data_IF_239317291526
#
_entry.id   IF_239317291526
#
_cell.length_a   1.000
_cell.length_b   1.000
_cell.length_c   1.000
_cell.angle_alpha   90.00
_cell.angle_beta   90.00
_cell.angle_gamma   90.00
#
_symmetry.space_group_name_H-M   'P 1'
#
loop_
_entity.id
_entity.type
_entity.pdbx_description
1 polymer ?
#
# COMPACT_ATOMS: atom_id res chain seq x y z
N UNK A 1 5.13 -9.10 -20.16
CA UNK A 1 3.68 -9.04 -19.51
C UNK A 1 3.76 -7.73 -18.97
N UNK A 2 2.67 -6.77 -19.09
CA UNK A 2 2.40 -5.34 -19.04
C UNK A 2 2.01 -5.25 -17.03
N UNK A 3 2.65 -4.39 -16.57
CA UNK A 3 2.60 -3.78 -15.34
C UNK A 3 1.20 -3.30 -15.06
N UNK A 4 0.27 -4.09 -14.85
CA UNK A 4 -1.20 -3.35 -15.29
C UNK A 4 -2.27 -3.40 -13.88
N UNK A 5 -1.68 -3.81 -12.78
CA UNK A 5 -2.90 -3.38 -11.69
C UNK A 5 -1.72 -2.65 -10.96
N UNK A 6 -2.32 -2.59 -9.95
CA UNK A 6 -1.81 -0.97 -9.11
C UNK A 6 -0.71 -2.01 -7.90
N UNK A 7 -0.93 -3.05 -7.47
CA UNK A 7 0.09 -4.22 -6.67
C UNK A 7 1.27 -4.43 -7.51
N UNK A 8 1.09 -4.78 -9.26
CA UNK A 8 2.28 -5.10 -9.87
C UNK A 8 3.30 -3.80 -9.91
N UNK A 9 2.87 -2.56 -10.01
CA UNK A 9 3.39 -1.15 -10.22
C UNK A 9 4.15 -1.14 -8.78
N UNK A 10 3.12 -1.80 -7.83
CA UNK A 10 4.21 -1.27 -6.22
C UNK A 10 5.56 -2.01 -6.13
N UNK A 11 5.10 -3.56 -6.72
CA UNK A 11 6.00 -4.83 -6.66
C UNK A 11 7.09 -4.02 -7.56
N UNK A 12 7.37 -3.48 -8.45
CA UNK A 12 7.97 -2.65 -9.59
C UNK A 12 8.97 -1.98 -8.59
N UNK A 13 8.13 -0.75 -8.54
CA UNK A 13 8.85 0.12 -7.63
C UNK A 13 9.46 -0.10 -6.14
N UNK A 14 8.95 -0.86 -5.40
CA UNK A 14 10.00 -1.82 -4.95
C UNK A 14 10.89 -1.87 -4.62
N UNK A 15 11.13 -2.59 -5.93
CA UNK A 15 12.10 -3.39 -6.66
C UNK A 15 13.68 -2.20 -6.19
N UNK A 16 13.06 -1.74 -7.60
CA UNK A 16 13.64 -0.84 -8.51
C UNK A 16 13.89 0.85 -8.14
N UNK A 17 13.19 1.03 -7.46
CA UNK A 17 12.99 2.63 -6.58
C UNK A 17 13.21 2.37 -5.00
N UNK A 18 13.42 0.76 -4.50
CA UNK A 18 13.48 0.87 -2.97
C UNK A 18 13.74 1.75 -1.84
N UNK A 19 14.69 2.57 -1.85
CA UNK A 19 14.70 3.60 -0.90
C UNK A 19 14.73 4.62 -1.35
N UNK A 20 13.71 5.29 -2.71
CA UNK A 20 13.69 6.53 -2.75
C UNK A 20 12.37 6.51 -1.78
N UNK A 21 11.45 8.02 -1.27
CA UNK A 21 10.64 8.21 -1.12
C UNK A 21 9.51 8.02 -1.82
N UNK A 22 8.30 7.68 -1.60
CA UNK A 22 7.15 6.59 -2.12
C UNK A 22 5.76 7.81 -1.42
N UNK A 23 5.68 8.09 -0.44
CA UNK A 23 4.47 8.27 0.11
C UNK A 23 5.13 9.40 0.95
N UNK A 24 4.07 10.58 1.64
CA UNK A 24 4.40 11.59 2.49
C UNK A 24 3.44 12.21 3.39
N UNK A 25 3.53 11.95 4.16
CA UNK A 25 2.10 12.66 5.56
C UNK A 25 2.63 13.25 6.58
N UNK A 26 2.16 13.82 6.72
CA UNK A 26 2.18 15.37 7.49
C UNK A 26 1.14 14.93 9.40
N UNK A 27 1.53 14.76 9.90
CA UNK A 27 1.53 14.36 11.54
C UNK A 27 1.51 15.07 12.33
N UNK A 28 0.64 15.77 12.97
CA UNK A 28 1.19 16.80 14.08
C UNK A 28 2.34 17.65 14.00
N UNK A 29 2.07 18.32 12.42
CA UNK A 29 3.17 19.11 12.34
C UNK A 29 4.51 18.50 11.83
N UNK A 30 5.02 17.16 11.52
CA UNK A 30 6.48 16.89 10.94
C UNK A 30 5.62 15.67 10.37
N UNK A 31 6.88 16.04 9.06
CA UNK A 31 6.90 15.25 8.19
C UNK A 31 7.25 13.74 7.90
N UNK A 32 6.78 12.70 7.97
CA UNK A 32 6.76 11.45 7.77
C UNK A 32 6.52 10.90 6.66
N UNK A 33 7.67 9.95 5.99
CA UNK A 33 8.46 9.52 5.02
C UNK A 33 8.12 7.90 4.78
N UNK A 34 7.76 7.30 4.03
CA UNK A 34 7.91 5.95 3.71
C UNK A 34 8.47 5.93 2.26
N UNK A 35 9.29 5.20 2.25
CA UNK A 35 10.46 4.57 1.06
C UNK A 35 9.00 3.47 0.23
N UNK A 36 9.73 3.42 -1.08
CA UNK A 36 8.85 2.38 -2.26
C UNK A 36 9.06 0.68 -1.39
N UNK A 37 9.98 0.53 -0.67
CA UNK A 37 9.97 -0.67 0.00
C UNK A 37 9.03 -1.13 0.91
N UNK A 38 9.35 0.13 2.37
CA UNK A 38 8.44 0.34 3.03
C UNK A 38 6.62 -0.15 2.83
N UNK A 39 6.30 1.36 1.80
CA UNK A 39 4.92 1.00 1.11
C UNK A 39 4.50 -0.34 0.85
N UNK A 40 5.61 -1.54 0.09
CA UNK A 40 5.16 -2.83 -0.81
C UNK A 40 4.77 -3.57 0.97
N UNK A 41 6.27 -3.24 1.90
CA UNK A 41 5.58 -4.35 2.88
C UNK A 41 4.54 -3.80 3.98
N UNK A 42 3.96 -2.86 3.88
CA UNK A 42 2.85 -2.49 4.70
C UNK A 42 1.64 -3.10 3.76
N UNK A 43 1.55 -2.98 2.26
CA UNK A 43 0.12 -3.15 1.56
C UNK A 43 0.62 -5.04 1.59
N UNK A 44 1.75 -5.37 1.37
CA UNK A 44 2.19 -6.90 1.75
C UNK A 44 1.25 -7.63 3.50
N UNK A 45 1.33 -6.65 3.69
CA UNK A 45 1.04 -7.33 5.20
C UNK A 45 -0.41 -6.80 5.81
N UNK A 46 -0.92 -6.01 5.24
CA UNK A 46 -2.36 -5.49 4.90
C UNK A 46 -3.12 -6.98 4.38
N UNK A 47 -2.56 -7.22 3.19
CA UNK A 47 -3.41 -8.34 2.29
C UNK A 47 -2.87 -9.48 2.62
N UNK A 48 -1.88 -9.60 3.53
CA UNK A 48 -2.00 -10.81 3.93
C UNK A 48 -2.86 -11.15 5.30
N UNK A 49 -3.15 -9.72 5.87
CA UNK A 49 -3.86 -9.91 7.30
C UNK A 49 -5.62 -10.04 7.00
N UNK A 50 -5.51 -9.29 5.49
CA UNK A 50 -7.01 -10.07 5.12
C UNK A 50 -7.27 -10.96 4.80
N UNK A 51 -6.81 -11.96 3.92
CA UNK A 51 -6.30 -13.21 3.30
C UNK A 51 -6.49 -13.90 5.05
N UNK A 52 -5.67 -14.09 6.23
CA UNK A 52 -5.79 -14.49 7.16
C UNK A 52 -7.44 -14.50 7.73
N UNK A 53 -7.88 -13.12 7.81
CA UNK A 53 -9.47 -13.03 7.79
C UNK A 53 -10.47 -13.65 7.27
N UNK A 54 -10.22 -14.52 6.26
CA UNK A 54 -10.61 -14.91 5.45
C UNK A 54 -11.34 -14.31 3.98
N UNK A 55 -10.83 -13.21 3.92
CA UNK A 55 -11.14 -11.92 2.86
C UNK A 55 -11.31 -12.73 1.24
N UNK A 56 -11.84 -12.59 -0.12
CA UNK A 56 -12.06 -13.37 -0.70
C UNK A 56 -12.15 -12.95 -2.20
N UNK A 57 -11.48 -13.35 -3.33
CA UNK A 57 -11.39 -12.45 -4.07
C UNK A 57 -13.04 -12.95 -5.01
N UNK A 58 -13.61 -10.87 -5.19
CA UNK A 58 -14.90 -10.99 -5.27
C UNK A 58 -15.79 -9.84 -4.23
N UNK A 59 -15.30 -10.26 -2.92
CA UNK A 59 -15.84 -9.46 -1.46
C UNK A 59 -15.04 -8.03 -1.96
N UNK A 60 -16.04 -6.92 -1.60
CA UNK A 60 -15.62 -5.97 -1.64
C UNK A 60 -15.22 -5.24 -0.38
N UNK A 61 -13.83 -4.74 -0.16
CA UNK A 61 -13.30 -3.59 0.64
C UNK A 61 -13.91 -1.86 0.55
N UNK A 62 -14.34 -2.02 1.90
CA UNK A 62 -14.40 -0.33 1.98
C UNK A 62 -13.81 -0.15 2.61
N UNK A 63 -13.39 1.68 2.67
CA UNK A 63 -12.11 1.90 3.70
C UNK A 63 -12.50 3.10 3.72
N UNK A 64 -13.23 4.10 4.90
CA UNK A 64 -13.51 5.54 5.41
C UNK A 64 -12.26 6.16 6.26
N UNK A 65 -11.51 7.31 5.69
CA UNK A 65 -11.09 8.21 6.46
C UNK A 65 -9.97 9.67 5.71
N UNK A 66 -9.50 9.72 6.38
CA UNK A 66 -8.54 10.85 6.08
C UNK A 66 -7.84 11.11 4.59
N UNK A 67 -7.28 11.80 3.94
CA UNK A 67 -6.32 11.24 2.76
C UNK A 67 -4.41 10.91 3.48
N UNK A 68 -4.63 9.56 4.15
CA UNK A 68 -3.31 9.12 5.02
C UNK A 68 -2.71 8.22 3.98
N UNK A 69 -1.63 7.46 3.85
CA UNK A 69 -0.95 6.50 3.59
C UNK A 69 -1.95 5.21 3.97
N UNK A 70 -2.43 4.77 4.97
CA UNK A 70 -2.91 3.60 5.12
C UNK A 70 -4.42 3.42 4.18
N UNK A 71 -5.20 4.66 3.90
CA UNK A 71 -5.86 4.49 3.05
C UNK A 71 -5.53 3.91 1.72
N UNK A 72 -4.42 4.41 1.02
CA UNK A 72 -3.95 3.78 -0.22
C UNK A 72 -3.28 2.44 -0.22
N UNK A 73 -2.79 1.76 0.87
CA UNK A 73 -2.48 0.81 1.19
C UNK A 73 -3.22 -0.11 1.32
N UNK A 74 -4.52 0.20 1.89
CA UNK A 74 -5.48 -0.61 1.75
C UNK A 74 -6.19 -0.72 0.37
N UNK A 75 -6.11 0.25 -0.53
CA UNK A 75 -6.88 -0.03 -1.76
C UNK A 75 -6.20 -0.30 -2.49
N UNK A 76 -4.18 -0.80 -2.27
CA UNK A 76 -3.44 -1.65 -3.12
C UNK A 76 -3.25 -3.10 -2.76
N UNK A 77 -4.08 -3.33 -1.45
CA UNK A 77 -4.20 -4.57 -1.30
C UNK A 77 -5.29 -5.75 -1.11
N UNK A 78 -6.20 -4.72 -1.61
CA UNK A 78 -7.89 -5.49 -1.83
C UNK A 78 -8.09 -5.21 -3.34
#
# INVERSE_FOLDING_TARGET
MAETTLARLLRRNARDLHGRPAIREKDRGIWQTWTWRQYHDEVRDFALGLAALGFKRGERLSVIGDNRPRLYWAQVAA
#
